data_IF_062341702071
#
_entry.id   IF_062341702071
#
_cell.length_a   1.000
_cell.length_b   1.000
_cell.length_c   1.000
_cell.angle_alpha   90.00
_cell.angle_beta   90.00
_cell.angle_gamma   90.00
#
_symmetry.space_group_name_H-M   'P 1'
#
loop_
_entity.id
_entity.type
_entity.pdbx_description
1 polymer ?
#
# COMPACT_ATOMS: atom_id res chain seq x y z
N UNK A 1 24.92 -3.79 -27.09
CA UNK A 1 23.79 -3.68 -27.16
C UNK A 1 23.10 -4.08 -25.99
N UNK A 2 23.24 -3.55 -24.72
CA UNK A 2 22.37 -4.04 -23.54
C UNK A 2 20.82 -3.43 -23.36
N UNK A 3 19.90 -4.30 -23.41
CA UNK A 3 18.57 -3.49 -24.08
C UNK A 3 18.04 -3.03 -22.32
N UNK A 4 17.91 -1.86 -22.47
CA UNK A 4 16.90 -1.26 -21.20
C UNK A 4 15.63 -1.84 -20.84
N UNK A 5 15.24 -2.87 -20.08
CA UNK A 5 14.79 -3.67 -19.24
C UNK A 5 14.28 -2.80 -18.00
N UNK A 6 14.58 -0.96 -18.13
CA UNK A 6 13.91 -0.40 -16.92
C UNK A 6 12.74 -1.25 -16.72
N UNK A 7 12.31 -1.04 -15.54
CA UNK A 7 11.38 -1.86 -14.77
C UNK A 7 10.08 -1.73 -15.77
N UNK A 8 9.44 -2.20 -16.33
CA UNK A 8 8.05 -1.44 -17.03
C UNK A 8 7.37 -1.23 -16.08
N UNK A 9 7.40 -2.05 -14.73
CA UNK A 9 6.10 -2.57 -13.54
C UNK A 9 6.29 -0.85 -13.11
N UNK A 10 7.41 -0.11 -12.94
CA UNK A 10 7.59 0.63 -12.01
C UNK A 10 7.00 2.15 -12.51
N UNK A 11 7.20 1.98 -13.77
CA UNK A 11 6.05 3.31 -15.02
C UNK A 11 4.28 2.89 -14.92
N UNK A 12 4.68 2.30 -14.80
CA UNK A 12 3.44 1.98 -15.05
C UNK A 12 2.35 1.92 -13.54
N UNK A 13 2.64 1.78 -12.38
CA UNK A 13 2.54 2.08 -11.24
C UNK A 13 2.16 3.71 -10.91
N UNK A 14 3.11 4.34 -11.47
CA UNK A 14 3.11 5.87 -11.33
C UNK A 14 2.02 6.25 -11.95
N UNK A 15 1.97 5.61 -13.53
CA UNK A 15 0.42 6.16 -14.30
C UNK A 15 -0.43 5.50 -13.77
N UNK A 16 -1.01 5.01 -13.15
CA UNK A 16 -1.87 4.41 -12.77
C UNK A 16 -2.58 4.73 -11.65
N UNK A 17 -1.16 5.47 -10.85
CA UNK A 17 -1.62 5.84 -9.41
C UNK A 17 -1.36 7.79 -9.53
N UNK A 18 -1.05 7.98 -10.35
CA UNK A 18 -1.62 9.24 -10.79
C UNK A 18 -1.92 10.40 -10.15
N UNK A 19 -2.90 9.96 -9.91
CA UNK A 19 -3.97 11.40 -9.22
C UNK A 19 -3.45 11.15 -7.70
N UNK A 20 -2.86 9.83 -7.15
CA UNK A 20 -3.28 9.54 -5.96
C UNK A 20 -1.50 10.25 -5.57
N UNK A 21 -0.71 10.09 -6.43
CA UNK A 21 0.52 10.85 -6.00
C UNK A 21 0.61 12.13 -6.42
N UNK A 22 -0.09 12.60 -7.45
CA UNK A 22 0.10 13.95 -7.16
C UNK A 22 -0.33 15.27 -6.04
N UNK A 23 -1.73 14.46 -5.58
CA UNK A 23 -2.50 14.96 -4.41
C UNK A 23 -0.88 14.97 -3.10
N UNK A 24 -0.66 13.63 -2.95
CA UNK A 24 0.52 13.92 -2.37
C UNK A 24 1.55 14.92 -2.20
N UNK A 25 1.84 15.35 -3.31
CA UNK A 25 3.16 16.15 -3.77
C UNK A 25 2.69 17.36 -3.16
N UNK A 26 1.48 18.02 -3.75
CA UNK A 26 0.69 19.11 -3.43
C UNK A 26 0.50 19.29 -2.19
N UNK A 27 0.55 18.53 -0.98
CA UNK A 27 0.44 18.37 0.43
C UNK A 27 2.01 18.60 1.22
N UNK A 28 2.99 18.60 0.54
CA UNK A 28 4.37 18.18 0.50
C UNK A 28 5.06 17.48 0.99
N UNK A 29 3.98 16.29 1.00
CA UNK A 29 4.74 14.80 1.33
C UNK A 29 5.76 14.72 -0.22
N UNK A 30 6.96 14.63 0.06
CA UNK A 30 7.99 13.92 -1.26
C UNK A 30 7.92 12.34 -0.43
N UNK A 31 6.62 11.62 -1.67
CA UNK A 31 6.94 10.29 -2.18
C UNK A 31 8.01 9.88 -2.54
N UNK A 32 9.41 9.46 -2.10
CA UNK A 32 10.37 8.73 -2.66
C UNK A 32 10.02 7.54 -3.13
N UNK A 33 9.58 7.19 -4.56
CA UNK A 33 9.28 5.86 -5.32
C UNK A 33 10.97 5.36 -5.94
N UNK A 34 11.56 5.29 -4.63
CA UNK A 34 12.84 3.78 -5.17
C UNK A 34 12.41 2.90 -5.45
N UNK A 35 13.04 2.30 -6.54
CA UNK A 35 13.31 1.21 -7.02
C UNK A 35 14.48 0.83 -6.52
N UNK A 36 14.51 -0.03 -5.41
CA UNK A 36 15.92 -0.29 -4.84
C UNK A 36 16.76 -0.77 -5.54
N UNK A 37 17.75 0.21 -5.99
CA UNK A 37 19.05 0.23 -6.35
C UNK A 37 19.93 1.50 -6.16
N UNK A 38 20.63 1.49 -5.21
CA UNK A 38 21.28 1.21 -4.32
C UNK A 38 20.65 0.47 -2.40
N UNK A 39 20.91 -0.16 -1.58
CA UNK A 39 20.18 -0.65 -0.58
C UNK A 39 19.96 0.85 0.19
N UNK A 40 18.74 0.66 0.65
CA UNK A 40 18.06 1.69 1.73
C UNK A 40 18.80 1.22 2.61
N UNK A 41 19.76 2.59 3.00
CA UNK A 41 20.37 2.28 4.42
C UNK A 41 19.51 3.24 5.22
N UNK A 42 18.97 2.70 6.32
CA UNK A 42 18.14 3.11 7.25
C UNK A 42 18.82 4.53 7.96
N UNK A 43 19.89 3.74 8.27
CA UNK A 43 20.78 5.25 8.80
C UNK A 43 21.72 6.23 8.36
N UNK A 44 21.19 6.36 7.11
CA UNK A 44 21.62 7.41 5.79
C UNK A 44 20.87 8.85 6.23
N UNK A 45 19.85 8.49 6.73
CA UNK A 45 18.80 9.77 7.50
C UNK A 45 18.56 10.68 8.50
N UNK A 46 19.71 10.63 9.13
CA UNK A 46 19.49 10.99 10.56
C UNK A 46 18.53 12.54 11.12
N UNK A 47 18.47 13.18 10.01
CA UNK A 47 17.47 14.46 10.12
C UNK A 47 16.11 14.53 9.93
N UNK A 48 15.58 13.14 9.21
CA UNK A 48 13.89 13.73 8.30
C UNK A 48 13.30 13.37 9.22
N UNK A 49 12.28 13.96 10.38
CA UNK A 49 11.49 13.61 10.98
C UNK A 49 10.08 13.38 10.78
N UNK A 50 9.96 13.23 9.17
CA UNK A 50 8.36 13.00 8.58
C UNK A 50 8.58 12.93 7.28
N UNK A 51 8.96 11.91 7.14
CA UNK A 51 8.48 10.98 6.03
C UNK A 51 7.93 9.32 5.79
N UNK A 52 6.67 9.99 5.30
CA UNK A 52 5.68 8.93 5.08
C UNK A 52 6.48 7.64 3.44
N UNK A 53 7.17 6.76 4.06
CA UNK A 53 7.40 5.91 2.81
C UNK A 53 6.11 5.12 2.74
N UNK A 54 5.54 5.07 1.36
CA UNK A 54 4.96 4.20 0.71
C UNK A 54 5.67 3.61 -0.05
N UNK A 55 5.17 2.03 0.74
CA UNK A 55 5.61 0.74 -0.33
C UNK A 55 4.28 0.38 -0.60
N UNK A 56 4.56 0.67 -2.16
CA UNK A 56 3.49 -0.36 -3.03
C UNK A 56 4.44 -1.10 -3.55
N UNK A 57 4.22 -2.94 -3.27
CA UNK A 57 5.46 -3.61 -3.93
C UNK A 57 4.69 -4.74 -4.24
N UNK A 58 5.44 -5.45 -5.27
CA UNK A 58 5.30 -6.88 -5.78
C UNK A 58 6.12 -7.54 -6.01
N UNK A 59 7.25 -6.77 -5.71
CA UNK A 59 8.73 -7.92 -5.05
C UNK A 59 10.04 -6.87 -4.53
N UNK A 60 10.87 -7.31 -3.64
CA UNK A 60 11.55 -6.75 -3.21
C UNK A 60 13.00 -7.18 -4.03
N UNK A 61 14.01 -6.55 -4.42
CA UNK A 61 15.50 -6.44 -5.60
C UNK A 61 16.46 -6.58 -4.32
N UNK A 62 16.39 -5.80 -3.46
CA UNK A 62 17.41 -5.54 -2.11
C UNK A 62 16.90 -6.19 -0.55
N UNK A 63 17.74 -5.96 0.11
CA UNK A 63 17.97 -6.68 1.91
C UNK A 63 16.64 -5.72 2.20
N UNK A 64 15.78 -5.79 1.92
CA UNK A 64 14.43 -5.34 2.85
C UNK A 64 14.28 -6.48 3.90
N UNK A 65 14.50 -6.90 5.21
CA UNK A 65 14.15 -7.72 5.82
C UNK A 65 12.95 -7.06 7.16
N UNK A 66 12.02 -7.86 6.87
CA UNK A 66 11.04 -7.21 8.25
C UNK A 66 11.48 -6.51 9.68
N UNK A 67 12.72 -7.21 9.77
CA UNK A 67 13.84 -5.89 11.07
C UNK A 67 14.16 -5.15 10.89
N UNK A 68 14.12 -4.54 9.64
CA UNK A 68 14.37 -3.37 9.44
C UNK A 68 13.48 -2.51 9.09
N UNK A 69 12.01 -3.19 8.82
CA UNK A 69 11.47 -2.14 8.73
C UNK A 69 10.43 -2.02 10.07
N UNK A 70 10.53 -2.50 11.32
CA UNK A 70 10.24 -2.80 12.88
C UNK A 70 10.93 -1.82 12.84
N UNK A 71 12.37 -1.86 13.01
CA UNK A 71 13.17 -0.78 13.53
C UNK A 71 13.05 0.68 12.90
N UNK A 72 12.32 0.80 11.84
CA UNK A 72 12.13 2.03 11.19
C UNK A 72 10.78 2.38 11.68
N UNK A 73 10.11 2.00 12.17
CA UNK A 73 8.90 2.03 12.50
C UNK A 73 9.06 2.65 14.03
N UNK A 74 9.67 1.87 14.92
CA UNK A 74 10.29 1.90 16.64
C UNK A 74 11.10 2.99 16.54
N UNK A 75 11.95 3.71 15.60
CA UNK A 75 12.30 4.85 15.43
C UNK A 75 11.18 6.53 15.14
N UNK A 76 10.28 6.20 14.98
CA UNK A 76 8.90 6.71 14.66
C UNK A 76 9.11 7.00 13.33
N UNK A 77 9.62 6.33 12.34
CA UNK A 77 9.01 5.89 10.88
C UNK A 77 7.81 5.60 10.42
N UNK A 78 7.15 6.58 9.38
CA UNK A 78 5.45 5.51 9.16
C UNK A 78 5.43 5.46 8.06
N UNK A 79 5.17 4.01 7.99
CA UNK A 79 4.70 3.30 7.14
C UNK A 79 3.52 2.88 6.11
N UNK A 80 3.24 2.86 5.07
CA UNK A 80 2.06 2.80 4.68
C UNK A 80 2.14 1.68 3.43
N UNK A 81 1.68 0.38 3.72
CA UNK A 81 1.87 -0.76 2.77
C UNK A 81 0.09 -0.88 2.41
N UNK A 82 0.49 -0.90 0.81
CA UNK A 82 -0.45 -1.34 0.10
C UNK A 82 -0.20 -3.35 -0.70
N UNK A 83 -1.05 -4.43 -0.81
CA UNK A 83 -1.06 -5.37 -1.24
C UNK A 83 -2.05 -5.82 -1.65
N UNK A 84 -2.08 -6.74 -2.62
CA UNK A 84 -3.00 -6.98 -3.60
C UNK A 84 -3.14 -8.40 -3.58
N UNK A 85 -3.87 -8.97 -4.16
CA UNK A 85 -3.60 -10.53 -4.03
C UNK A 85 -2.69 -11.55 -4.06
N UNK A 86 -1.54 -10.49 -4.33
CA UNK A 86 0.13 -11.14 -4.17
C UNK A 86 0.76 -10.38 -3.34
N UNK A 87 0.59 -10.67 -2.24
CA UNK A 87 1.33 -9.91 -1.05
C UNK A 87 2.61 -10.72 -0.64
N UNK A 88 3.94 -10.56 -0.89
CA UNK A 88 5.19 -11.11 -0.50
C UNK A 88 5.66 -10.88 0.99
N UNK A 89 6.36 -12.31 1.01
CA UNK A 89 6.50 -12.68 2.43
C UNK A 89 7.15 -12.13 3.66
N UNK A 90 7.70 -10.91 3.14
CA UNK A 90 8.62 -9.98 4.21
C UNK A 90 7.66 -8.93 4.16
N UNK A 91 6.87 -8.86 3.44
CA UNK A 91 5.73 -8.04 4.39
C UNK A 91 4.15 -8.56 4.75
N UNK A 92 4.32 -9.77 4.99
CA UNK A 92 3.11 -10.91 5.63
C UNK A 92 4.22 -10.85 7.04
N UNK A 93 5.40 -10.99 7.03
CA UNK A 93 6.05 -11.12 8.29
C UNK A 93 6.16 -9.82 9.12
N UNK A 94 6.42 -8.80 8.35
CA UNK A 94 6.51 -7.63 8.82
C UNK A 94 5.03 -6.70 9.92
N UNK A 95 3.79 -7.49 8.93
CA UNK A 95 2.37 -7.44 9.19
C UNK A 95 2.29 -8.44 10.39
N UNK A 96 2.98 -9.22 10.38
CA UNK A 96 2.86 -10.29 12.17
C UNK A 96 3.32 -9.63 13.15
N UNK A 97 4.46 -9.33 13.13
CA UNK A 97 5.42 -8.24 13.61
C UNK A 97 4.40 -7.07 14.57
N UNK A 98 3.63 -6.48 13.55
CA UNK A 98 2.55 -5.39 14.01
C UNK A 98 1.41 -6.38 14.77
N UNK A 99 1.18 -7.70 14.28
CA UNK A 99 -0.44 -7.96 14.89
C UNK A 99 -0.98 -7.96 14.29
N UNK A 100 -1.34 -8.16 12.76
CA UNK A 100 -1.70 -8.10 11.68
C UNK A 100 -1.93 -8.82 10.76
N UNK A 101 -2.38 -10.25 10.51
CA UNK A 101 -2.20 -11.17 9.74
C UNK A 101 -3.04 -10.93 8.00
N UNK A 102 -2.33 -11.43 7.15
CA UNK A 102 -2.75 -10.93 5.68
C UNK A 102 -3.06 -12.49 5.66
N UNK A 103 -4.51 -12.79 5.00
CA UNK A 103 -4.38 -13.88 3.93
C UNK A 103 -3.59 -14.44 3.25
N UNK A 104 -3.41 -15.62 3.10
CA UNK A 104 -2.77 -17.04 2.12
C UNK A 104 -2.13 -16.06 0.30
N UNK A 105 -1.52 -16.55 0.01
CA UNK A 105 -1.32 -15.87 -1.41
C UNK A 105 -2.12 -16.31 -2.30
N UNK A 106 -2.44 -15.49 -3.67
CA UNK A 106 -3.60 -15.71 -4.13
C UNK A 106 -5.22 -15.71 -3.57
N UNK A 107 -5.08 -15.23 -2.38
CA UNK A 107 -6.78 -14.64 -1.59
C UNK A 107 -6.97 -13.75 -2.12
N UNK A 108 -8.59 -13.62 -1.88
CA UNK A 108 -9.07 -12.10 -2.05
C UNK A 108 -10.28 -12.17 -1.29
N UNK A 109 -10.58 -10.99 -0.79
CA UNK A 109 -11.76 -11.15 -0.19
C UNK A 109 -13.28 -10.98 -1.54
N UNK A 110 -14.12 -12.07 -1.15
CA UNK A 110 -15.18 -12.24 -1.47
C UNK A 110 -17.11 -12.09 -1.22
N UNK A 111 -17.09 -11.45 -1.69
CA UNK A 111 -18.78 -10.85 -1.37
C UNK A 111 -20.18 -11.21 -2.43
N UNK A 112 -20.89 -11.95 -1.94
CA UNK A 112 -21.67 -12.34 -2.88
C UNK A 112 -23.07 -11.34 -3.19
N UNK A 113 -23.57 -10.69 -2.42
CA UNK A 113 -24.03 -9.70 -2.25
C UNK A 113 -23.91 -8.52 -2.68
N UNK A 114 -22.81 -7.85 -2.19
CA UNK A 114 -22.27 -6.52 -2.22
C UNK A 114 -21.27 -6.50 -3.13
N UNK A 115 -21.21 -6.64 -4.41
CA UNK A 115 -20.13 -6.33 -5.33
C UNK A 115 -20.89 -5.91 -6.55
N UNK A 116 -20.06 -4.67 -7.40
CA UNK A 116 -20.09 -4.63 -8.20
C UNK A 116 -20.43 -4.98 -9.94
N UNK A 117 -21.56 -4.00 -10.95
CA UNK A 117 -21.72 -4.64 -11.91
C UNK A 117 -20.09 -5.03 -13.25
N UNK A 118 -19.30 -4.21 -12.21
CA UNK A 118 -17.69 -4.12 -13.38
C UNK A 118 -16.96 -5.38 -12.82
N UNK A 119 -17.72 -6.26 -12.18
CA UNK A 119 -16.53 -7.73 -11.99
C UNK A 119 -16.90 -8.34 -13.00
N UNK A 120 -15.87 -9.20 -12.96
CA UNK A 120 -15.50 -10.20 -14.09
C UNK A 120 -15.96 -11.54 -13.69
N UNK A 121 -17.14 -11.67 -12.66
CA UNK A 121 -18.16 -12.91 -12.60
C UNK A 121 -17.42 -13.30 -11.19
N UNK A 122 -16.10 -13.32 -10.76
CA UNK A 122 -15.77 -13.61 -9.54
C UNK A 122 -15.85 -13.21 -8.08
N UNK A 123 -17.21 -12.34 -8.12
CA UNK A 123 -17.75 -11.42 -6.92
C UNK A 123 -16.60 -11.04 -6.18
N UNK A 124 -14.85 -10.36 -6.82
CA UNK A 124 -14.45 -9.82 -5.94
C UNK A 124 -13.85 -8.31 -5.86
N UNK A 125 -14.53 -7.95 -6.50
CA UNK A 125 -14.54 -6.04 -6.30
C UNK A 125 -15.90 -5.56 -5.76
N UNK A 126 -15.95 -5.27 -4.41
CA UNK A 126 -16.42 -5.67 -2.97
C UNK A 126 -17.10 -4.06 -3.35
N UNK A 127 -18.14 -3.71 -2.66
CA UNK A 127 -18.91 -2.30 -2.67
C UNK A 127 -19.14 -2.28 -0.92
N UNK A 128 -18.16 -1.38 -0.78
CA UNK A 128 -17.92 -1.34 0.87
C UNK A 128 -18.71 -0.04 1.12
N UNK A 129 -20.14 0.03 2.34
CA UNK A 129 -20.87 1.03 2.85
C UNK A 129 -19.83 1.64 3.53
N UNK A 130 -20.29 2.88 3.49
CA UNK A 130 -19.67 3.97 4.74
C UNK A 130 -20.31 4.20 6.00
N UNK A 131 -21.03 3.07 5.99
CA UNK A 131 -21.81 3.31 7.64
C UNK A 131 -20.70 2.28 8.34
N UNK A 132 -20.44 1.51 7.46
CA UNK A 132 -18.86 0.25 8.21
C UNK A 132 -17.31 1.04 8.71
N UNK A 133 -17.71 2.19 8.54
CA UNK A 133 -16.16 2.84 8.17
C UNK A 133 -16.30 3.01 10.09
N UNK A 134 -14.61 3.17 10.78
CA UNK A 134 -14.45 3.57 11.57
C UNK A 134 -15.22 4.78 12.52
N UNK A 135 -15.66 4.91 13.39
CA UNK A 135 -16.64 6.15 13.98
C UNK A 135 -15.35 7.14 14.22
N UNK A 136 -14.75 7.89 13.69
CA UNK A 136 -13.37 8.84 13.81
C UNK A 136 -13.12 9.59 12.64
N UNK A 137 -13.79 11.24 13.03
CA UNK A 137 -13.83 11.97 11.92
C UNK A 137 -12.29 12.36 11.84
N UNK A 138 -11.19 12.06 12.73
CA UNK A 138 -10.02 12.31 12.76
C UNK A 138 -9.21 11.53 11.62
N UNK A 139 -9.43 10.31 11.38
CA UNK A 139 -9.22 9.57 10.92
C UNK A 139 -9.83 9.41 9.34
N UNK A 140 -10.97 8.78 9.00
CA UNK A 140 -12.10 9.41 8.04
C UNK A 140 -12.34 10.28 7.44
N UNK A 141 -11.68 11.42 8.22
CA UNK A 141 -12.42 12.65 7.40
C UNK A 141 -14.03 12.82 7.86
N UNK A 142 -14.32 14.00 6.91
CA UNK A 142 -15.98 14.02 6.61
C UNK A 142 -16.78 12.94 5.67
N UNK A 143 -15.60 11.95 5.29
CA UNK A 143 -16.62 11.25 4.29
C UNK A 143 -17.80 9.86 4.68
N UNK A 144 -18.22 9.93 6.16
CA UNK A 144 -19.30 9.25 6.27
C UNK A 144 -20.62 10.21 5.71
N UNK A 145 -20.09 11.65 5.94
CA UNK A 145 -21.58 12.99 5.30
C UNK A 145 -21.44 12.72 4.09
N UNK A 146 -20.38 12.25 2.97
CA UNK A 146 -20.77 12.01 1.69
C UNK A 146 -21.44 10.84 1.39
N UNK A 147 -21.68 10.30 1.85
CA UNK A 147 -22.87 8.46 1.30
C UNK A 147 -22.40 7.93 0.59
N UNK A 148 -21.46 8.08 -0.02
CA UNK A 148 -20.97 7.29 -1.64
C UNK A 148 -20.35 6.37 -0.81
N UNK A 149 -20.23 5.22 -1.84
CA UNK A 149 -19.77 3.79 -1.39
C UNK A 149 -18.46 3.60 -1.78
N UNK A 150 -17.88 2.87 -1.41
CA UNK A 150 -16.36 2.56 -1.20
C UNK A 150 -16.24 1.31 -2.34
N UNK A 151 -15.41 1.11 -3.51
CA UNK A 151 -14.70 0.08 -3.70
C UNK A 151 -13.41 -0.75 -3.64
N UNK A 152 -13.53 -1.94 -2.87
CA UNK A 152 -12.40 -2.22 -2.54
C UNK A 152 -11.82 -3.74 -3.78
N UNK A 153 -10.63 -4.08 -4.12
CA UNK A 153 -10.52 -5.31 -4.80
C UNK A 153 -8.79 -5.58 -3.75
N UNK A 154 -8.93 -6.20 -3.20
CA UNK A 154 -7.55 -7.04 -2.49
C UNK A 154 -8.09 -8.45 -1.74
N UNK A 155 -6.64 -8.71 -0.76
CA UNK A 155 -6.31 -9.40 -0.04
C UNK A 155 -7.44 -9.02 1.43
N UNK A 156 -7.61 -10.05 2.69
CA UNK A 156 -8.16 -9.53 3.41
C UNK A 156 -7.04 -9.62 4.70
#
# INVERSE_FOLDING_TARGET
MAQSLMCQCSLHNRYTHSTFLYCSWSFSLHCFIELLNPPINPRAFPDCQTTLELILLRKFGGRLDAEILTQFVDAGGNVLVAGSDTVGDVIREFASECGIEFADDKSSVIDHINFDINDDGQHTLIVASPNNLLSSELIVGQTKKNGLPFLFRGTG
#
